data_IF_249619303101
#
_entry.id   IF_249619303101
#
_cell.length_a   1.000
_cell.length_b   1.000
_cell.length_c   1.000
_cell.angle_alpha   90.00
_cell.angle_beta   90.00
_cell.angle_gamma   90.00
#
_symmetry.space_group_name_H-M   'P 1'
#
loop_
_entity.id
_entity.type
_entity.pdbx_description
1 polymer ?
#
# COMPACT_ATOMS: atom_id res chain seq x y z
N UNK A 1 1.80 -5.24 19.14
CA UNK A 1 2.50 -5.12 17.87
C UNK A 1 2.05 -4.12 16.81
N UNK A 2 3.08 -3.57 15.87
CA UNK A 2 2.34 -1.92 15.17
C UNK A 2 1.52 -3.23 14.23
N UNK A 3 0.63 -2.56 13.19
CA UNK A 3 -0.27 -3.19 12.31
C UNK A 3 -1.48 -4.30 12.17
N UNK A 4 -1.24 -4.70 13.69
CA UNK A 4 -2.03 -6.19 13.78
C UNK A 4 -3.63 -5.93 14.10
N UNK A 5 -3.76 -4.48 14.49
CA UNK A 5 -5.46 -4.33 14.28
C UNK A 5 -6.05 -4.08 13.05
N UNK A 6 -4.54 -3.23 12.45
CA UNK A 6 -5.25 -2.71 10.78
C UNK A 6 -5.60 -4.28 9.89
N UNK A 7 -4.53 -4.94 10.58
CA UNK A 7 -4.93 -6.19 9.51
C UNK A 7 -6.33 -6.94 9.98
N UNK A 8 -6.21 -7.33 11.46
CA UNK A 8 -7.93 -7.79 11.69
C UNK A 8 -9.48 -7.11 10.91
N UNK A 9 -9.08 -5.77 11.00
CA UNK A 9 -9.72 -4.88 10.03
C UNK A 9 -10.05 -4.58 9.15
N UNK A 10 -9.03 -4.95 8.18
CA UNK A 10 -8.81 -5.28 6.40
C UNK A 10 -9.68 -6.44 6.44
N UNK A 11 -9.31 -7.70 6.56
CA UNK A 11 -10.08 -9.25 6.83
C UNK A 11 -11.18 -8.77 7.31
N UNK A 12 -11.56 -8.20 8.19
CA UNK A 12 -13.00 -8.29 8.64
C UNK A 12 -13.84 -7.14 7.84
N UNK A 13 -13.16 -6.30 6.89
CA UNK A 13 -13.93 -5.56 5.81
C UNK A 13 -14.06 -6.06 4.76
N UNK A 14 -12.92 -6.91 3.95
CA UNK A 14 -13.25 -6.97 2.96
C UNK A 14 -13.92 -8.80 2.62
N UNK A 15 -13.30 -9.79 3.55
CA UNK A 15 -13.64 -11.35 3.63
C UNK A 15 -15.40 -11.25 3.29
N UNK A 16 -15.95 -10.99 3.82
CA UNK A 16 -17.96 -10.94 4.04
C UNK A 16 -17.99 -10.32 2.63
N UNK A 17 -17.18 -9.75 1.75
CA UNK A 17 -17.86 -9.34 0.45
C UNK A 17 -17.57 -10.37 -0.54
N UNK A 18 -16.35 -11.08 -0.79
CA UNK A 18 -16.00 -12.30 -1.37
C UNK A 18 -17.19 -13.10 -1.93
N UNK A 19 -17.35 -13.42 -2.88
CA UNK A 19 -18.83 -14.08 -3.60
C UNK A 19 -17.49 -15.25 -4.70
N UNK A 20 -18.18 -16.62 -4.13
CA UNK A 20 -17.54 -17.40 -4.95
C UNK A 20 -18.03 -17.36 -6.63
N UNK A 21 -17.47 -18.13 -7.57
CA UNK A 21 -16.35 -18.78 -7.39
C UNK A 21 -14.76 -18.00 -7.88
N UNK A 22 -15.21 -16.60 -8.30
CA UNK A 22 -13.84 -16.37 -8.22
C UNK A 22 -13.14 -15.11 -7.32
N UNK A 23 -14.02 -15.59 -6.08
CA UNK A 23 -13.78 -14.65 -5.13
C UNK A 23 -13.62 -13.23 -5.35
N UNK A 24 -15.08 -12.64 -6.08
CA UNK A 24 -15.32 -11.14 -6.54
C UNK A 24 -15.74 -10.16 -5.34
N UNK A 25 -15.41 -9.27 -5.13
CA UNK A 25 -16.23 -8.20 -3.99
C UNK A 25 -17.54 -8.28 -4.48
N UNK A 26 -18.62 -8.24 -3.98
CA UNK A 26 -19.63 -7.74 -4.10
C UNK A 26 -20.73 -6.90 -3.48
N UNK A 27 -21.29 -6.13 -3.96
CA UNK A 27 -22.18 -4.91 -3.46
C UNK A 27 -23.37 -5.58 -2.36
N UNK A 28 -24.10 -6.45 -3.10
CA UNK A 28 -24.94 -7.55 -2.71
C UNK A 28 -24.58 -8.72 -2.29
N UNK A 29 -25.69 -8.53 -1.36
CA UNK A 29 -25.64 -10.47 -0.55
C UNK A 29 -26.20 -11.48 -1.33
N UNK A 30 -27.41 -11.15 -2.15
CA UNK A 30 -28.54 -11.76 -2.97
C UNK A 30 -28.17 -11.61 -4.42
N UNK A 31 -27.63 -12.46 -5.25
CA UNK A 31 -28.28 -12.59 -6.89
C UNK A 31 -27.05 -11.62 -7.82
N UNK A 32 -26.33 -12.53 -8.37
CA UNK A 32 -25.13 -11.92 -9.10
C UNK A 32 -23.82 -11.30 -8.65
N UNK A 33 -22.87 -10.88 -9.52
CA UNK A 33 -21.57 -10.93 -8.90
C UNK A 33 -21.37 -8.89 -9.33
N UNK A 34 -22.24 -7.98 -8.31
CA UNK A 34 -22.06 -6.90 -8.89
C UNK A 34 -20.89 -6.01 -8.17
N UNK A 35 -19.78 -5.77 -9.16
CA UNK A 35 -18.66 -5.30 -8.15
C UNK A 35 -18.56 -4.11 -7.68
N UNK A 36 -18.22 -4.33 -5.71
CA UNK A 36 -18.24 -3.55 -5.10
C UNK A 36 -16.49 -2.71 -5.07
N UNK A 37 -16.96 -1.62 -6.14
CA UNK A 37 -15.49 -1.19 -6.40
C UNK A 37 -15.37 -0.16 -5.15
N UNK A 38 -16.09 0.40 -4.20
CA UNK A 38 -15.15 0.82 -3.35
C UNK A 38 -15.12 0.37 -1.96
N UNK A 39 -15.28 -0.92 -1.85
CA UNK A 39 -14.62 -2.00 -1.42
C UNK A 39 -13.23 -2.23 -1.53
N UNK A 40 -13.59 -2.74 -2.47
CA UNK A 40 -12.19 -2.96 -3.72
C UNK A 40 -10.89 -1.62 -3.40
N UNK A 41 -11.40 -0.77 -4.23
CA UNK A 41 -10.91 0.59 -4.06
C UNK A 41 -10.07 0.92 -2.21
N UNK A 42 -10.56 0.30 -1.33
CA UNK A 42 -10.69 0.66 0.30
C UNK A 42 -9.26 -0.45 0.60
N UNK A 43 -9.80 -1.64 0.15
CA UNK A 43 -8.47 -2.76 -0.07
C UNK A 43 -6.99 -2.08 -0.48
N UNK A 44 -7.38 -2.08 -1.97
CA UNK A 44 -6.54 -1.46 -2.32
C UNK A 44 -5.25 -0.52 -1.41
N UNK A 45 -5.96 0.54 -0.93
CA UNK A 45 -5.55 1.99 -0.36
C UNK A 45 -4.93 1.54 1.15
N UNK A 46 -5.51 0.15 1.53
CA UNK A 46 -4.99 -0.30 2.66
C UNK A 46 -3.48 -0.68 2.78
N UNK A 47 -2.76 -1.23 1.01
CA UNK A 47 -1.53 -1.59 1.08
C UNK A 47 -0.59 -0.16 0.98
N UNK A 48 -1.49 0.76 -0.03
CA UNK A 48 -0.47 1.63 -1.01
C UNK A 48 -0.78 2.82 0.78
N UNK A 49 -1.54 3.12 1.45
CA UNK A 49 -1.32 4.34 2.41
C UNK A 49 -1.63 3.42 3.63
N UNK A 50 -2.08 2.40 4.52
CA UNK A 50 -2.19 2.00 5.40
C UNK A 50 -0.82 1.67 5.76
N UNK A 51 -0.46 0.14 5.54
CA UNK A 51 0.78 -0.57 5.75
C UNK A 51 2.39 0.20 4.98
N UNK A 52 2.66 0.52 4.01
CA UNK A 52 3.38 1.43 3.48
C UNK A 52 3.67 2.73 4.46
N UNK A 53 2.30 3.33 4.35
CA UNK A 53 2.53 4.83 5.49
C UNK A 53 2.93 5.49 4.50
N UNK A 54 2.77 5.51 2.59
CA UNK A 54 3.30 6.23 2.06
C UNK A 54 2.31 7.74 1.76
N UNK A 55 2.49 8.88 2.03
CA UNK A 55 1.98 9.93 1.61
C UNK A 55 2.60 10.51 0.70
N UNK A 56 1.81 11.05 -0.29
CA UNK A 56 2.03 12.28 -1.83
C UNK A 56 2.81 13.39 -1.04
N UNK A 57 3.39 14.15 -0.80
CA UNK A 57 3.61 15.57 0.12
C UNK A 57 3.60 16.24 -1.03
N UNK A 58 3.99 17.48 -1.08
CA UNK A 58 4.33 18.83 -2.28
C UNK A 58 6.28 18.72 -2.77
N UNK A 59 6.71 18.34 -1.37
CA UNK A 59 7.97 18.74 -1.38
C UNK A 59 8.94 17.51 -1.51
N UNK A 60 8.01 16.02 -0.78
CA UNK A 60 8.53 14.58 -0.36
C UNK A 60 7.46 13.66 -1.20
N UNK A 61 7.84 12.54 -1.08
CA UNK A 61 6.93 11.41 -0.64
C UNK A 61 7.55 11.25 0.98
N UNK A 62 6.24 10.91 1.69
CA UNK A 62 6.68 10.04 3.37
C UNK A 62 6.17 9.05 3.19
N UNK A 63 6.80 8.05 4.12
CA UNK A 63 7.03 6.84 4.82
C UNK A 63 6.98 6.43 5.80
N UNK A 64 5.75 5.84 6.80
CA UNK A 64 6.44 5.44 7.71
C UNK A 64 5.36 3.52 7.71
N UNK A 65 6.39 2.53 7.65
CA UNK A 65 5.64 1.49 7.31
C UNK A 65 5.48 0.70 8.29
N UNK A 66 4.09 -0.18 8.44
CA UNK A 66 3.60 -0.79 9.66
C UNK A 66 3.27 -2.39 8.97
N UNK A 67 4.06 -3.33 9.24
CA UNK A 67 3.95 -4.18 8.64
C UNK A 67 3.41 -5.11 9.95
N UNK A 68 2.02 -5.70 9.51
CA UNK A 68 1.47 -6.86 10.62
C UNK A 68 1.97 -8.35 10.67
N UNK A 69 2.44 -8.49 11.29
CA UNK A 69 2.92 -10.07 11.92
C UNK A 69 2.71 -10.82 10.73
N UNK A 70 1.50 -11.17 10.12
CA UNK A 70 1.11 -11.96 9.06
C UNK A 70 1.23 -11.69 7.39
N UNK A 71 1.63 -10.88 7.88
CA UNK A 71 2.73 -10.35 5.77
C UNK A 71 3.84 -10.13 6.26
N UNK A 72 4.51 -10.85 5.06
CA UNK A 72 6.02 -11.54 5.23
C UNK A 72 6.73 -9.96 4.30
N UNK A 73 6.35 -9.19 4.25
CA UNK A 73 6.58 -8.04 3.13
C UNK A 73 5.25 -7.40 2.39
N UNK A 74 6.14 -6.78 1.44
CA UNK A 74 5.22 -5.68 0.52
C UNK A 74 5.82 -5.10 -0.51
N UNK A 75 5.35 -5.32 -1.31
CA UNK A 75 6.24 -4.95 -2.62
C UNK A 75 5.38 -3.93 -3.90
N UNK A 76 5.67 -3.03 -3.80
CA UNK A 76 4.68 -1.71 -4.60
C UNK A 76 5.79 -1.14 -5.69
N UNK A 77 5.02 -1.81 -7.18
CA UNK A 77 5.67 -0.90 -8.87
C UNK A 77 5.13 -0.02 -9.01
N UNK A 78 5.90 1.03 -9.44
CA UNK A 78 5.73 1.61 -10.78
C UNK A 78 5.01 2.70 -10.14
N UNK A 79 5.38 2.96 -8.83
CA UNK A 79 4.43 4.29 -8.44
C UNK A 79 4.91 5.59 -8.99
N UNK A 80 4.26 6.38 -9.38
CA UNK A 80 4.65 7.91 -9.79
C UNK A 80 4.20 8.92 -8.85
N UNK A 81 5.29 10.03 -9.04
CA UNK A 81 5.05 10.92 -8.35
C UNK A 81 6.05 12.30 -8.97
N UNK A 82 5.37 13.69 -9.72
CA UNK A 82 5.66 14.24 -9.80
C UNK A 82 6.81 13.95 -10.84
N UNK A 83 6.63 13.04 -11.74
CA UNK A 83 7.40 12.93 -12.90
C UNK A 83 8.27 11.83 -12.48
N UNK A 84 8.66 11.01 -11.92
CA UNK A 84 9.48 10.36 -11.21
C UNK A 84 8.82 8.91 -11.00
N UNK A 85 9.59 8.34 -11.49
CA UNK A 85 8.71 6.41 -10.90
C UNK A 85 9.49 5.95 -10.16
N UNK A 86 9.53 5.39 -9.24
CA UNK A 86 9.84 4.22 -8.13
C UNK A 86 9.01 3.29 -7.88
N UNK A 87 10.03 1.80 -6.98
CA UNK A 87 9.61 0.90 -6.89
C UNK A 87 9.86 0.94 -4.78
N UNK A 88 8.94 0.20 -4.20
CA UNK A 88 9.07 -0.12 -2.97
C UNK A 88 9.40 -1.32 -2.17
N UNK A 89 9.96 -1.75 -1.32
CA UNK A 89 9.96 -3.38 -1.08
C UNK A 89 10.46 -3.10 0.51
N UNK A 90 9.18 -3.37 1.17
CA UNK A 90 8.98 -2.90 2.70
C UNK A 90 8.78 -4.68 3.21
N UNK A 91 9.97 -4.98 4.24
CA UNK A 91 10.42 -6.23 4.93
C UNK A 91 10.05 -5.61 6.41
N UNK A 92 9.90 -6.74 7.62
CA UNK A 92 10.09 -6.22 8.69
C UNK A 92 11.01 -5.40 9.14
N UNK A 93 12.75 -5.99 9.08
CA UNK A 93 13.62 -5.44 9.21
C UNK A 93 14.34 -4.50 8.64
N UNK A 94 13.62 -4.15 6.89
CA UNK A 94 14.19 -3.27 6.04
C UNK A 94 13.52 -2.89 5.07
N UNK A 95 13.02 -1.57 4.23
CA UNK A 95 12.74 -1.18 3.39
C UNK A 95 13.52 -0.79 2.52
N UNK A 96 13.26 -0.89 1.50
CA UNK A 96 14.19 -0.23 -0.05
C UNK A 96 13.07 0.34 -0.84
N UNK A 97 13.80 1.74 -1.48
CA UNK A 97 13.05 2.22 -2.19
C UNK A 97 13.96 2.60 -3.07
N UNK A 98 13.77 2.29 -4.00
CA UNK A 98 14.59 2.08 -5.85
C UNK A 98 14.24 3.56 -6.61
N UNK A 99 14.60 4.57 -6.92
CA UNK A 99 14.23 5.16 -7.61
C UNK A 99 14.50 5.05 -9.16
N UNK A 100 13.73 4.43 -10.01
CA UNK A 100 13.61 3.49 -11.33
C UNK A 100 13.80 4.74 -12.79
N UNK A 101 12.71 5.55 -12.01
CA UNK A 101 13.11 6.47 -13.35
C UNK A 101 12.68 8.21 -12.84
N UNK A 102 13.10 9.32 -13.41
CA UNK A 102 13.40 10.61 -13.35
C UNK A 102 14.39 11.38 -12.58
N UNK A 103 14.22 12.72 -11.93
CA UNK A 103 14.75 13.44 -11.03
C UNK A 103 15.14 12.73 -9.84
N UNK A 104 16.61 13.22 -9.30
CA UNK A 104 16.30 12.76 -8.12
C UNK A 104 15.33 12.87 -6.39
N UNK A 105 15.09 12.47 -5.59
CA UNK A 105 13.67 12.23 -5.07
C UNK A 105 13.80 12.47 -3.60
N UNK A 106 13.25 13.12 -2.74
CA UNK A 106 13.38 13.75 -1.30
C UNK A 106 12.43 12.73 -1.12
N UNK A 107 12.57 11.75 -0.03
CA UNK A 107 12.15 11.03 0.96
C UNK A 107 11.85 11.22 1.91
N UNK A 108 11.12 11.17 2.95
CA UNK A 108 10.44 11.18 4.62
C UNK A 108 10.18 10.74 5.28
N UNK A 109 10.96 10.41 6.25
CA UNK A 109 10.89 9.04 7.04
C UNK A 109 10.49 9.63 8.68
N UNK A 110 9.96 8.44 9.70
CA UNK A 110 10.22 8.93 11.26
C UNK A 110 11.30 9.05 11.50
N UNK A 111 12.92 8.66 10.89
CA UNK A 111 14.18 8.53 11.24
C UNK A 111 14.88 9.90 10.07
N UNK A 112 14.21 10.56 9.22
CA UNK A 112 14.48 12.03 8.99
C UNK A 112 14.52 11.86 7.34
N UNK A 113 14.75 13.06 6.55
CA UNK A 113 15.00 12.84 5.17
C UNK A 113 15.98 12.97 4.68
N UNK A 114 16.03 11.82 3.42
CA UNK A 114 16.75 11.66 2.78
C UNK A 114 16.27 11.66 1.14
N UNK A 115 17.51 11.93 0.20
CA UNK A 115 17.45 12.24 -1.50
C UNK A 115 17.47 10.71 -1.69
N UNK A 116 16.86 10.25 -2.69
CA UNK A 116 17.40 9.42 -3.51
C UNK A 116 17.53 9.49 -5.15
N UNK A 117 18.68 9.58 -5.61
CA UNK A 117 19.27 9.04 -6.83
C UNK A 117 19.02 8.24 -7.58
N UNK A 118 18.49 8.44 -9.05
CA UNK A 118 18.54 6.71 -9.95
C UNK A 118 19.51 5.95 -10.01
N UNK A 119 18.90 4.67 -9.73
CA UNK A 119 19.80 3.78 -9.33
C UNK A 119 19.65 2.41 -8.25
#
# INVERSE_FOLDING_TARGET
MPGCAAYTFMVRSYLPQLRMPFYQTSETDEGGAVNFLTGTGGLLQQFYYGFSGLRFGVDAIELDPSLPPQMQGLVLHGLKWQGRTFDMRIERERSVVTLTAGAAMPVQTPTGRRTLAPG
#
